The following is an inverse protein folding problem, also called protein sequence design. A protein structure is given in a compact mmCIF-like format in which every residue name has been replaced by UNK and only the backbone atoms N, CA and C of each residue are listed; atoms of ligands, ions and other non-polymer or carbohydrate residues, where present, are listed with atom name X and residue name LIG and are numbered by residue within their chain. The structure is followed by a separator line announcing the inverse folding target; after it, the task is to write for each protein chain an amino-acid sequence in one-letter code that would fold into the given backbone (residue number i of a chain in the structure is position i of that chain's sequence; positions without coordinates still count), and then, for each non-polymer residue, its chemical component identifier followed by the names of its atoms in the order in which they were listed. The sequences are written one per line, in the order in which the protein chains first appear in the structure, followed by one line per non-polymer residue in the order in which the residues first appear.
data_IF_829267577818
#
_entry.id   IF_829267577818
#
_cell.length_a   1.000
_cell.length_b   1.000
_cell.length_c   1.000
_cell.angle_alpha   90.00
_cell.angle_beta   90.00
_cell.angle_gamma   90.00
#
_symmetry.space_group_name_H-M   'P 1'
#
loop_
_entity.id
_entity.type
_entity.pdbx_description
1 polymer ?
#
# COMPACT_ATOMS: atom_id res chain seq x y z
N UNK A 1 -15.36 2.73 9.01
CA UNK A 1 -15.01 4.08 9.46
C UNK A 1 -14.85 4.57 7.94
N UNK A 2 -15.47 6.10 7.48
CA UNK A 2 -15.86 6.99 6.71
C UNK A 2 -14.77 6.73 5.67
N UNK A 3 -14.77 6.79 4.54
CA UNK A 3 -14.05 6.17 3.31
C UNK A 3 -12.63 7.54 2.90
N UNK A 4 -13.69 8.66 3.30
CA UNK A 4 -12.60 9.79 2.69
C UNK A 4 -11.77 9.84 4.10
N UNK A 5 -12.05 9.39 5.05
CA UNK A 5 -11.38 9.30 6.51
C UNK A 5 -10.18 8.63 6.53
N UNK A 6 -10.87 7.34 6.18
CA UNK A 6 -9.97 6.15 5.65
C UNK A 6 -8.49 6.32 4.69
N UNK A 7 -8.69 6.65 3.83
CA UNK A 7 -8.22 7.04 2.51
C UNK A 7 -7.32 8.10 3.15
N UNK A 8 -7.63 9.01 4.11
CA UNK A 8 -6.68 10.17 4.64
C UNK A 8 -5.52 9.91 5.71
N UNK A 9 -5.95 8.46 6.35
CA UNK A 9 -5.09 7.75 7.52
C UNK A 9 -4.21 6.62 6.69
N UNK A 10 -4.52 6.54 5.81
CA UNK A 10 -3.71 5.59 4.75
C UNK A 10 -2.35 6.82 4.24
N UNK A 11 -2.88 7.89 3.62
CA UNK A 11 -1.95 8.94 3.02
C UNK A 11 -1.11 9.51 4.15
N UNK A 12 -1.78 9.33 5.46
CA UNK A 12 -0.73 9.64 6.28
C UNK A 12 0.25 8.37 6.79
N UNK A 13 -0.20 7.20 7.06
CA UNK A 13 0.38 5.92 7.56
C UNK A 13 1.47 6.02 6.12
N UNK A 14 1.22 5.93 4.94
CA UNK A 14 2.16 5.89 3.63
C UNK A 14 3.08 7.05 3.73
N UNK A 15 3.00 8.00 4.53
CA UNK A 15 3.86 9.14 4.85
C UNK A 15 4.56 8.57 6.20
N UNK A 16 4.62 8.21 6.76
CA UNK A 16 5.13 7.25 8.38
C UNK A 16 6.06 6.36 7.22
N UNK A 17 6.07 5.54 6.37
CA UNK A 17 6.47 4.31 6.09
C UNK A 17 7.49 4.80 5.01
N UNK A 18 7.11 6.03 4.66
CA UNK A 18 8.04 7.11 3.45
C UNK A 18 9.45 7.45 4.31
N UNK A 19 9.25 8.34 5.19
CA UNK A 19 10.05 8.83 6.12
C UNK A 19 10.93 8.13 7.14
N UNK A 20 10.09 6.75 7.48
CA UNK A 20 10.22 6.47 8.71
C UNK A 20 12.40 5.74 8.78
N UNK A 21 12.48 5.19 7.47
CA UNK A 21 13.65 4.96 7.56
C UNK A 21 15.26 5.81 7.71
N UNK A 22 14.65 6.83 6.80
CA UNK A 22 15.13 7.84 6.51
C UNK A 22 15.80 8.88 7.54
N UNK A 23 14.67 8.95 8.37
CA UNK A 23 14.86 9.59 9.96
C UNK A 23 15.21 8.97 11.01
N UNK A 24 15.09 7.66 11.01
CA UNK A 24 15.57 7.00 12.18
C UNK A 24 16.42 6.08 11.67
N UNK A 25 17.43 5.87 10.56
CA UNK A 25 18.16 4.89 9.99
C UNK A 25 18.21 3.54 11.07
N UNK A 26 17.13 3.47 11.30
CA UNK A 26 16.95 2.01 12.27
C UNK A 26 16.73 0.75 11.58
N UNK A 27 17.72 -0.14 10.95
CA UNK A 27 17.53 -1.08 11.12
C UNK A 27 16.37 -2.21 10.43
N UNK A 28 15.76 -2.04 11.33
CA UNK A 28 14.74 -3.31 11.51
C UNK A 28 13.53 -2.52 10.79
N UNK A 29 13.65 -0.88 10.11
CA UNK A 29 12.45 -0.24 9.94
C UNK A 29 12.39 -0.61 8.29
N UNK A 30 14.02 -1.23 7.77
CA UNK A 30 14.02 -1.78 6.23
C UNK A 30 13.33 -2.38 5.44
N UNK A 31 12.68 -3.46 6.34
CA UNK A 31 11.66 -4.42 5.42
C UNK A 31 10.18 -3.49 5.23
N UNK A 32 9.98 -2.74 6.27
CA UNK A 32 8.71 -2.02 6.28
C UNK A 32 8.52 -0.46 5.66
N UNK A 33 10.08 0.26 5.79
CA UNK A 33 9.60 1.45 5.07
C UNK A 33 10.60 1.79 3.59
N UNK A 34 10.67 2.69 3.01
CA UNK A 34 11.28 2.99 1.88
C UNK A 34 12.96 3.41 2.46
N UNK A 35 13.59 3.27 1.60
CA UNK A 35 15.09 2.72 1.52
C UNK A 35 15.87 3.36 0.50
N UNK A 36 14.88 3.80 -0.95
CA UNK A 36 14.75 4.32 -2.24
C UNK A 36 13.67 5.29 -2.63
N UNK A 37 13.81 5.96 -3.70
CA UNK A 37 12.36 6.25 -4.64
C UNK A 37 12.28 5.31 -5.92
N UNK A 38 12.63 4.19 -5.83
CA UNK A 38 12.09 3.31 -6.44
C UNK A 38 10.55 3.09 -6.27
N UNK A 39 10.05 2.97 -7.55
CA UNK A 39 8.67 2.32 -7.46
C UNK A 39 7.79 1.03 -7.10
N UNK A 40 9.35 -0.05 -6.65
CA UNK A 40 8.98 -0.91 -5.71
C UNK A 40 8.69 -0.34 -4.37
N UNK A 41 9.74 0.28 -4.08
CA UNK A 41 9.33 1.01 -2.39
C UNK A 41 7.82 1.52 -1.91
N UNK A 42 7.79 2.26 -2.81
CA UNK A 42 6.40 2.65 -3.04
C UNK A 42 5.08 1.91 -2.71
N UNK A 43 5.38 0.64 -3.26
CA UNK A 43 4.33 -0.38 -3.54
C UNK A 43 4.42 -0.95 -2.22
N UNK A 44 5.74 -1.24 -1.90
CA UNK A 44 5.83 -1.49 -0.30
C UNK A 44 5.01 -1.14 0.76
N UNK A 45 5.38 0.03 0.64
CA UNK A 45 5.27 1.80 1.79
C UNK A 45 3.20 1.11 1.37
N UNK A 46 3.00 1.35 0.42
CA UNK A 46 1.14 1.31 0.36
C UNK A 46 1.21 -0.06 0.94
N UNK A 47 1.30 -1.29 0.85
CA UNK A 47 1.08 -2.38 1.69
C UNK A 47 0.84 -2.65 3.03
N UNK A 48 2.26 -1.93 3.15
CA UNK A 48 2.61 -2.02 4.68
C UNK A 48 1.49 -0.76 5.70
N UNK A 49 1.36 0.96 5.08
CA UNK A 49 0.25 1.13 5.34
C UNK A 49 -0.96 0.96 5.34
N UNK A 50 -1.29 -0.11 4.58
CA UNK A 50 -2.95 -0.46 4.69
C UNK A 50 -2.92 -1.42 5.67
N UNK A 51 -1.97 -2.34 5.60
CA UNK A 51 -1.75 -3.61 6.67
C UNK A 51 -1.85 -2.98 8.19
N UNK A 52 -1.12 -2.02 8.32
CA UNK A 52 -0.86 -1.10 9.83
C UNK A 52 -2.31 -0.80 9.91
N UNK A 53 -3.06 0.39 9.36
CA UNK A 53 -3.97 0.51 9.31
C UNK A 53 -5.32 -0.25 9.69
N UNK A 54 -5.39 -1.06 8.62
CA UNK A 54 -6.05 -2.56 9.07
C UNK A 54 -5.93 -3.27 10.04
N UNK A 55 -4.97 -3.28 10.47
CA UNK A 55 -4.78 -4.18 11.74
C UNK A 55 -5.20 -3.44 13.37
N UNK A 56 -5.46 -1.75 13.34
CA UNK A 56 -5.43 -0.71 14.16
C UNK A 56 -7.09 -0.57 13.85
N UNK A 57 -7.09 -0.08 12.84
CA UNK A 57 -9.20 -0.67 12.77
C UNK A 57 -9.82 -1.92 13.61
N UNK A 58 -8.98 -3.27 13.09
CA UNK A 58 -9.62 -4.18 13.36
C UNK A 58 -9.30 -4.29 14.76
N UNK A 59 -8.18 -3.95 15.22
CA UNK A 59 -8.13 -3.76 16.93
C UNK A 59 -9.09 -3.15 17.59
N UNK A 60 -9.10 -1.68 17.23
CA UNK A 60 -10.27 -0.92 17.35
C UNK A 60 -11.73 -1.21 17.52
N UNK A 61 -12.15 -1.94 16.61
CA UNK A 61 -13.48 -2.91 16.59
C UNK A 61 -14.15 -3.61 17.26
N UNK A 62 -12.77 -4.50 17.60
CA UNK A 62 -12.93 -5.79 18.39
C UNK A 62 -13.35 -5.15 20.00
N UNK A 63 -12.75 -4.03 20.08
CA UNK A 63 -13.17 -3.37 21.64
C UNK A 63 -14.61 -2.92 21.58
N UNK A 64 -15.47 -2.84 20.24
CA UNK A 64 -16.57 -2.40 20.62
C UNK A 64 -17.45 -3.58 20.00
N UNK A 65 -18.11 -4.35 21.11
CA UNK A 65 -19.07 -5.80 21.10
C UNK A 65 -20.39 -5.41 20.07
N UNK A 66 -20.85 -5.83 18.90
CA UNK A 66 -21.57 -6.21 18.01
C UNK A 66 -21.83 -5.78 16.88
N UNK A 67 -20.88 -6.03 15.94
CA UNK A 67 -20.63 -5.71 14.47
C UNK A 67 -20.93 -7.11 14.05
N UNK A 68 -22.03 -6.77 13.27
CA UNK A 68 -22.37 -8.34 12.23
C UNK A 68 -21.41 -8.36 11.12
N UNK A 69 -20.47 -7.73 10.76
CA UNK A 69 -19.76 -8.48 9.66
C UNK A 69 -19.01 -9.52 9.75
N UNK A 70 -19.77 -10.06 8.56
CA UNK A 70 -19.51 -11.61 7.78
C UNK A 70 -17.85 -12.39 7.45
N UNK A 71 -17.57 -10.85 7.00
CA UNK A 71 -15.63 -11.07 6.59
C UNK A 71 -14.78 -9.70 6.90
N UNK A 72 -14.74 -9.37 7.78
CA UNK A 72 -14.07 -8.03 7.82
C UNK A 72 -12.71 -8.38 7.74
N UNK A 73 -11.63 -9.25 8.01
CA UNK A 73 -10.17 -9.50 8.05
C UNK A 73 -10.00 -9.88 6.71
N UNK A 74 -10.95 -10.73 5.86
CA UNK A 74 -10.72 -10.96 4.42
C UNK A 74 -10.66 -9.98 3.82
N UNK A 75 -11.92 -8.80 4.07
CA UNK A 75 -11.89 -7.59 2.70
C UNK A 75 -10.68 -7.00 3.39
N UNK A 76 -9.95 -6.70 4.61
CA UNK A 76 -8.41 -5.86 4.68
C UNK A 76 -7.66 -6.54 3.65
N UNK A 77 -7.41 -8.16 3.90
CA UNK A 77 -6.23 -9.12 3.27
C UNK A 77 -6.58 -8.44 1.69
N UNK A 78 -7.72 -8.55 1.07
CA UNK A 78 -7.90 -8.35 -0.29
C UNK A 78 -7.43 -7.01 -0.39
N UNK A 79 -7.54 -5.76 0.09
CA UNK A 79 -7.61 -4.47 0.06
C UNK A 79 -6.17 -4.11 0.26
N UNK A 80 -5.23 -4.89 0.94
CA UNK A 80 -3.87 -5.02 0.94
C UNK A 80 -2.83 -5.11 0.36
N UNK A 81 -3.29 -6.18 -0.68
CA UNK A 81 -3.11 -7.31 -1.71
C UNK A 81 -3.05 -6.17 -3.16
N UNK A 82 -4.30 -5.79 -2.67
CA UNK A 82 -5.05 -4.62 -4.08
C UNK A 82 -4.41 -3.14 -4.00
N UNK A 83 -3.98 -2.46 -2.92
CA UNK A 83 -3.19 -1.30 -3.22
C UNK A 83 -2.50 -0.79 -3.44
N UNK A 84 -1.09 -1.69 -3.40
CA UNK A 84 0.29 -1.63 -4.72
C UNK A 84 -0.63 -1.49 -6.21
N UNK A 85 -1.03 -2.33 -6.72
CA UNK A 85 -1.79 -2.20 -8.01
C UNK A 85 -2.44 -1.03 -8.27
N UNK A 86 -3.44 -0.77 -7.29
CA UNK A 86 -3.80 0.28 -7.54
C UNK A 86 -2.91 1.80 -7.84
N UNK A 87 -2.09 1.51 -6.64
CA UNK A 87 -0.65 2.78 -6.48
C UNK A 87 -0.31 2.93 -8.16
N UNK A 88 -0.23 1.31 -8.34
CA UNK A 88 1.20 1.15 -9.75
C UNK A 88 0.42 1.76 -11.00
N UNK A 89 -0.88 1.07 -10.87
CA UNK A 89 -1.98 1.24 -11.91
C UNK A 89 -2.60 3.30 -12.53
N UNK A 90 -2.50 3.59 -11.18
CA UNK A 90 -2.63 5.33 -11.08
C UNK A 90 -1.34 5.94 -11.07
N UNK A 91 -0.74 5.60 -10.49
CA UNK A 91 1.26 6.33 -11.03
C UNK A 91 1.55 6.41 -12.37
N UNK A 92 1.44 4.78 -12.92
CA UNK A 92 1.64 5.16 -14.17
C UNK A 92 1.02 5.89 -15.71
N UNK A 93 -0.23 6.29 -15.24
CA UNK A 93 -1.47 7.48 -15.73
C UNK A 93 -0.50 8.51 -16.49
N UNK A 94 0.50 9.37 -15.40
CA UNK A 94 0.96 10.68 -15.80
C UNK A 94 2.05 10.10 -16.69
N UNK A 95 2.82 9.81 -16.39
CA UNK A 95 4.36 9.29 -17.44
C UNK A 95 3.72 8.24 -18.53
N UNK A 96 2.87 7.88 -18.80
CA UNK A 96 2.13 7.01 -19.87
C UNK A 96 1.57 7.96 -21.02
N UNK A 97 1.12 9.22 -20.31
CA UNK A 97 0.21 9.62 -21.23
C UNK A 97 1.30 11.04 -21.60
N UNK A 98 2.12 11.94 -20.70
CA UNK A 98 2.69 12.78 -21.27
C UNK A 98 4.18 12.37 -20.77
N UNK A 99 4.91 11.62 -20.79
CA UNK A 99 5.84 11.16 -21.09
C UNK A 99 6.93 11.36 -19.59
N UNK A 100 7.96 11.47 -19.59
CA UNK A 100 8.74 11.84 -18.49
C UNK A 100 8.40 13.37 -18.03
N UNK A 101 8.09 13.06 -16.84
CA UNK A 101 7.59 14.80 -15.59
C UNK A 101 9.06 14.66 -15.58
N UNK A 102 9.69 16.29 -15.66
CA UNK A 102 10.94 16.95 -14.99
C UNK A 102 11.00 17.76 -13.62
N UNK A 103 9.62 18.11 -13.47
CA UNK A 103 9.17 18.99 -11.68
C UNK A 103 9.25 18.26 -11.32
N UNK A 104 9.86 17.93 -10.33
CA UNK A 104 9.76 17.59 -9.04
C UNK A 104 8.27 17.98 -7.81
N UNK A 105 8.30 19.30 -8.31
CA UNK A 105 6.44 19.44 -7.64
C UNK A 105 5.41 18.85 -8.31
N UNK A 106 5.40 18.71 -9.55
CA UNK A 106 4.50 17.83 -10.39
C UNK A 106 4.10 16.28 -9.86
N UNK A 107 5.53 16.00 -9.43
CA UNK A 107 5.77 14.28 -9.23
C UNK A 107 5.17 14.21 -7.87
N UNK A 108 5.65 15.09 -6.75
CA UNK A 108 5.22 14.77 -5.28
C UNK A 108 3.73 15.38 -5.39
N UNK A 109 3.13 16.31 -6.35
CA UNK A 109 1.76 16.61 -6.04
C UNK A 109 1.09 15.30 -6.86
N UNK A 110 1.28 14.55 -7.61
CA UNK A 110 0.72 13.55 -8.21
C UNK A 110 1.26 12.38 -7.52
N UNK A 111 2.01 11.94 -6.75
CA UNK A 111 2.47 11.33 -5.76
C UNK A 111 1.76 11.18 -4.19
N UNK A 112 1.19 12.40 -4.24
CA UNK A 112 0.51 12.66 -2.93
C UNK A 112 -1.13 12.45 -3.64
N UNK A 113 -1.57 12.88 -4.78
CA UNK A 113 -2.99 12.92 -5.21
C UNK A 113 -2.97 11.32 -5.24
N UNK A 114 -2.42 10.65 -5.96
CA UNK A 114 -2.65 8.96 -6.75
C UNK A 114 -2.40 8.22 -5.24
N UNK A 115 -1.74 8.74 -4.29
CA UNK A 115 -1.18 7.60 -2.78
C UNK A 115 -3.15 7.89 -2.21
N UNK A 116 -3.62 9.05 -2.28
CA UNK A 116 -4.81 9.34 -1.69
C UNK A 116 -6.10 8.37 -2.41
N UNK A 117 -6.05 9.13 -3.94
CA UNK A 117 -6.73 7.98 -4.79
C UNK A 117 -6.76 6.69 -4.52
N UNK A 118 -5.58 6.10 -4.45
CA UNK A 118 -5.63 4.65 -5.07
C UNK A 118 -6.39 4.19 -3.12
N UNK A 119 -6.15 5.25 -2.44
CA UNK A 119 -6.56 4.65 -0.88
C UNK A 119 -8.36 4.48 -1.10
N UNK A 120 -8.76 5.83 -1.54
CA UNK A 120 -10.78 5.99 -2.29
C UNK A 120 -10.77 4.35 -2.68
N UNK A 121 -9.74 3.93 -3.55
CA UNK A 121 -10.46 2.82 -4.87
C UNK A 121 -10.26 1.81 -3.87
N UNK A 122 -9.64 1.41 -3.05
CA UNK A 122 -9.38 0.30 -2.30
C UNK A 122 -10.20 0.24 -1.15
N UNK A 123 -10.56 1.10 -0.70
CA UNK A 123 -11.99 1.40 0.41
C UNK A 123 -12.75 1.47 0.19
N UNK A 124 -13.37 1.60 -1.06
CA UNK A 124 -14.74 1.24 -1.60
C UNK A 124 -14.61 0.04 -2.23
N UNK A 125 -14.01 -0.49 -2.75
CA UNK A 125 -13.90 -1.90 -2.76
C UNK A 125 -14.02 -2.68 -1.51
N UNK A 126 -13.06 -2.71 -0.44
CA UNK A 126 -13.06 -2.97 0.38
C UNK A 126 -14.73 -2.99 1.30
N UNK A 127 -15.43 -2.15 1.31
CA UNK A 127 -16.53 -1.69 1.78
C UNK A 127 -17.95 -3.01 1.61
N UNK A 128 -17.43 -3.51 -0.10
CA UNK A 128 -18.67 -3.63 -0.90
C UNK A 128 -18.30 -5.40 -0.70
N UNK A 129 -16.58 -5.48 -0.59
CA UNK A 129 -16.23 -7.15 -0.32
C UNK A 129 -16.95 -7.29 1.25
N UNK A 130 -16.66 -6.33 2.24
CA UNK A 130 -17.31 -6.92 3.58
C UNK A 130 -18.40 -7.26 3.97
N UNK A 131 -19.33 -6.81 2.70
CA UNK A 131 -20.71 -7.97 2.82
C UNK A 131 -20.81 -8.86 2.55
N UNK A 132 -20.34 -9.25 1.39
CA UNK A 132 -19.69 -10.96 0.48
C UNK A 132 -19.60 -11.72 1.44
N UNK A 133 -20.14 -13.24 1.57
CA UNK A 133 -19.70 -14.47 2.21
C UNK A 133 -18.16 -14.82 1.53
N UNK A 134 -17.51 -15.18 2.17
CA UNK A 134 -16.47 -16.09 1.17
C UNK A 134 -16.29 -17.51 1.49
N UNK A 135 -16.24 -18.13 0.88
CA UNK A 135 -15.80 -20.16 1.00
C UNK A 135 -14.71 -19.83 1.47
N UNK A 136 -14.17 -20.98 2.27
CA UNK A 136 -13.01 -21.22 2.59
C UNK A 136 -11.95 -21.36 2.15
N UNK A 137 -11.78 -21.41 0.67
CA UNK A 137 -10.90 -21.32 -0.68
C UNK A 137 -10.70 -20.11 -0.80
N UNK A 138 -11.63 -18.87 -0.66
CA UNK A 138 -11.27 -17.88 -1.49
C UNK A 138 -10.44 -17.35 0.00
N UNK A 139 -10.68 -17.88 1.07
CA UNK A 139 -10.46 -17.22 2.55
C UNK A 139 -8.90 -18.04 2.38
N UNK A 140 -8.76 -18.73 2.25
CA UNK A 140 -7.08 -19.05 1.96
C UNK A 140 -6.12 -19.06 1.23
N UNK A 141 -6.85 -18.38 -0.16
CA UNK A 141 -6.16 -17.68 -1.40
C UNK A 141 -5.75 -16.27 -0.81
N UNK A 142 -6.68 -15.44 -0.39
CA UNK A 142 -6.61 -14.04 0.35
C UNK A 142 -5.15 -14.14 1.61
N UNK A 143 -5.34 -15.40 2.54
CA UNK A 143 -4.38 -15.51 3.09
C UNK A 143 -3.35 -15.70 2.44
N UNK A 144 -2.71 -16.92 1.77
CA UNK A 144 -1.83 -17.13 0.56
C UNK A 144 -1.08 -15.65 0.27
N UNK A 145 -2.42 -14.86 -0.93
CA UNK A 145 -1.37 -13.92 -1.63
C UNK A 145 -1.01 -12.81 -0.53
N UNK A 146 -1.45 -12.42 0.59
CA UNK A 146 -1.01 -12.11 1.70
C UNK A 146 0.45 -11.96 1.64
N UNK A 147 0.14 -13.57 2.76
CA UNK A 147 1.84 -13.96 3.30
C UNK A 147 2.87 -13.98 1.80
N UNK A 148 2.44 -14.13 0.90
CA UNK A 148 3.34 -13.54 -0.58
C UNK A 148 3.65 -12.31 -0.64
N UNK A 149 2.66 -11.61 -0.96
CA UNK A 149 2.86 -10.16 -1.00
C UNK A 149 4.16 -9.67 0.21
N UNK A 150 3.96 -9.93 1.50
CA UNK A 150 4.43 -9.26 2.46
C UNK A 150 6.26 -9.87 2.44
N UNK A 151 6.22 -11.27 2.29
CA UNK A 151 7.22 -12.30 1.82
C UNK A 151 8.27 -11.83 0.61
N UNK A 152 7.67 -11.13 -0.49
CA UNK A 152 8.00 -10.77 -1.16
C UNK A 152 8.58 -9.30 -1.20
N UNK A 153 7.77 -8.84 -0.60
CA UNK A 153 8.13 -6.89 -0.28
C UNK A 153 9.34 -6.87 0.76
N UNK A 154 9.65 -7.92 1.91
CA UNK A 154 10.63 -8.05 2.30
C UNK A 154 11.65 -8.63 1.42
N UNK A 155 11.90 -9.70 0.75
CA UNK A 155 12.89 -10.15 0.03
C UNK A 155 13.52 -9.34 -0.77
N UNK A 156 12.64 -8.69 -1.67
CA UNK A 156 13.12 -7.75 -2.93
C UNK A 156 13.36 -6.60 -2.48
N UNK A 157 13.22 -5.96 -0.96
CA UNK A 157 13.55 -4.96 -0.42
C UNK A 157 15.57 -5.52 -0.12
N UNK A 158 16.20 -6.22 0.52
CA UNK A 158 17.28 -7.11 -0.18
C UNK A 158 18.15 -7.37 -1.37
N UNK A 159 16.88 -8.25 -1.95
CA UNK A 159 17.36 -8.58 -3.12
C UNK A 159 16.61 -8.27 -4.35
N UNK A 160 16.40 -6.95 -4.44
CA UNK A 160 16.22 -6.18 -5.85
C UNK A 160 16.33 -7.26 -7.09
N UNK A 161 15.24 -7.52 -7.72
CA UNK A 161 15.54 -8.16 -9.34
C UNK A 161 15.97 -6.65 -10.13
N UNK A 162 16.04 -7.32 -11.38
CA UNK A 162 17.21 -6.32 -12.31
C UNK A 162 15.77 -5.64 -13.11
N UNK A 163 14.84 -5.64 -12.55
CA UNK A 163 13.50 -4.62 -13.46
C UNK A 163 13.35 -3.62 -13.35
N UNK A 164 13.10 -2.58 -14.32
CA UNK A 164 13.30 -1.26 -13.97
C UNK A 164 12.11 -0.71 -12.90
N UNK A 165 11.35 -1.74 -12.32
CA UNK A 165 10.47 -1.06 -11.30
C UNK A 165 11.19 -0.88 -9.79
N UNK A 166 12.35 -1.79 -9.97
CA UNK A 166 13.36 -1.66 -8.64
C UNK A 166 14.46 -0.56 -8.75
N UNK A 167 14.39 0.01 -9.93
CA UNK A 167 15.90 0.54 -9.86
C UNK A 167 15.07 2.09 -9.39
N UNK A 168 16.26 2.91 -8.21
CA UNK A 168 16.26 4.32 -7.77
C UNK A 168 16.66 5.12 -9.34
N UNK A 169 15.49 5.94 -9.64
CA UNK A 169 15.52 7.19 -10.07
C UNK A 169 16.78 8.00 -9.62
N UNK A 170 17.13 8.31 -8.77
CA UNK A 170 18.63 9.28 -8.33
C UNK A 170 19.71 8.79 -8.75
N UNK A 171 19.82 6.88 -9.60
CA UNK A 171 20.82 6.71 -9.30
C UNK A 171 21.11 6.95 -10.87
N UNK A 172 20.40 7.41 -11.73
CA UNK A 172 20.48 7.17 -13.11
C UNK A 172 20.51 8.31 -13.73
N UNK A 173 20.38 9.54 -12.54
CA UNK A 173 21.13 11.36 -12.73
C UNK A 173 22.53 11.47 -13.16
N UNK A 174 23.49 10.81 -13.89
CA UNK A 174 24.28 10.82 -14.14
C UNK A 174 24.44 11.29 -15.94
#
# INVERSE_FOLDING_TARGET
MNIYLKAFLFLLAFCVFHYGYELTEMAFLTPFCGTNESVFQHLKMAFWAYVLLSAIELALMRKRENQKIKNLVYSRMLSAVLIPWIVLLTWYLLPGVFGRVESIFIEVSWAVLVTYLSGLFVVQIEKEVEKVQFQVATKVVLLTLTVISAFLFVLFTYRPPWIDLFVNPETLTK
#
